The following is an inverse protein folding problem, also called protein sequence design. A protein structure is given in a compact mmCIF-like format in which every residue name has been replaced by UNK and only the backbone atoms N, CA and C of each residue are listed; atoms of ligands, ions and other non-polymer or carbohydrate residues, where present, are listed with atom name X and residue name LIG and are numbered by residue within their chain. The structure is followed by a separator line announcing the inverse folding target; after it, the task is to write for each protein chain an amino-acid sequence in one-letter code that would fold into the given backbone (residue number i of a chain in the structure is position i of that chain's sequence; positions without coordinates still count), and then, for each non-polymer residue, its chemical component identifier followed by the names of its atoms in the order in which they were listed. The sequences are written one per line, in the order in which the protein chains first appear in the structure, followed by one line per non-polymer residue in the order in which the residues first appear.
data_IF_596082971173
#
_entry.id   IF_596082971173
#
_cell.length_a   1.000
_cell.length_b   1.000
_cell.length_c   1.000
_cell.angle_alpha   90.00
_cell.angle_beta   90.00
_cell.angle_gamma   90.00
#
_symmetry.space_group_name_H-M   'P 1'
#
loop_
_entity.id
_entity.type
_entity.pdbx_description
1 polymer ?
#
# COMPACT_ATOMS: atom_id res chain seq x y z
N UNK A 1 -17.32 -1.28 7.35
CA UNK A 1 -17.99 -1.24 6.63
C UNK A 1 -16.93 -2.17 5.35
N UNK A 2 -17.70 -2.51 3.85
CA UNK A 2 -16.99 -3.08 3.15
C UNK A 2 -15.32 -2.32 3.00
N UNK A 3 -15.17 -1.35 2.99
CA UNK A 3 -13.61 -0.93 2.66
C UNK A 3 -12.59 -0.74 4.19
N UNK A 4 -13.47 -1.32 5.27
CA UNK A 4 -13.05 -1.63 6.39
C UNK A 4 -11.98 -2.88 6.40
N UNK A 5 -12.79 -4.04 5.88
CA UNK A 5 -12.73 -4.84 5.70
C UNK A 5 -11.55 -5.31 4.53
N UNK A 6 -11.65 -4.71 3.44
CA UNK A 6 -10.60 -4.35 2.55
C UNK A 6 -9.28 -4.07 3.09
N UNK A 7 -9.25 -2.98 3.70
CA UNK A 7 -7.99 -2.47 3.78
C UNK A 7 -7.36 -3.40 5.23
N UNK A 8 -8.17 -4.30 6.00
CA UNK A 8 -7.77 -4.74 7.11
C UNK A 8 -7.06 -6.09 6.41
N UNK A 9 -7.69 -6.66 5.32
CA UNK A 9 -6.78 -8.11 4.72
C UNK A 9 -5.96 -7.95 4.17
N UNK A 10 -5.97 -6.60 3.18
CA UNK A 10 -4.87 -6.59 2.57
C UNK A 10 -3.73 -6.35 3.58
N UNK A 11 -3.81 -5.34 4.61
CA UNK A 11 -2.55 -4.80 5.80
C UNK A 11 -2.24 -6.33 5.76
N UNK A 12 -3.34 -7.57 6.40
CA UNK A 12 -2.76 -8.63 6.78
C UNK A 12 -2.62 -9.42 6.31
N UNK A 13 -2.82 -9.37 4.65
CA UNK A 13 -1.56 -10.07 3.92
C UNK A 13 -0.75 -10.28 3.32
N UNK A 14 -0.27 -8.62 3.33
CA UNK A 14 0.85 -7.99 2.85
C UNK A 14 2.09 -8.37 3.85
N UNK A 15 3.30 -8.84 2.93
CA UNK A 15 4.39 -9.57 3.63
C UNK A 15 5.03 -8.40 4.17
N UNK A 16 5.39 -6.99 3.68
CA UNK A 16 5.79 -6.44 4.21
C UNK A 16 5.90 -5.29 5.01
N UNK A 17 4.78 -5.50 5.24
CA UNK A 17 4.28 -4.69 6.78
C UNK A 17 4.51 -5.73 7.92
N UNK A 18 5.05 -4.86 8.60
CA UNK A 18 5.81 -5.30 10.20
C UNK A 18 4.23 -5.21 10.95
N UNK A 19 4.67 -5.71 12.31
CA UNK A 19 3.56 -6.24 12.91
C UNK A 19 3.12 -4.80 13.28
N UNK A 20 3.61 -3.47 14.06
CA UNK A 20 3.67 -2.07 14.20
C UNK A 20 3.02 -1.67 12.74
N UNK A 21 3.26 -1.87 11.84
CA UNK A 21 2.67 -1.40 10.51
C UNK A 21 0.86 -1.32 10.92
N UNK A 22 0.77 -2.89 11.02
CA UNK A 22 -0.43 -3.29 10.46
C UNK A 22 -1.26 -2.79 11.86
N UNK A 23 -0.64 -2.70 13.00
CA UNK A 23 -1.48 -1.80 14.25
C UNK A 23 -1.83 -0.23 13.81
N UNK A 24 -0.60 0.36 13.38
CA UNK A 24 -0.89 1.90 13.22
C UNK A 24 -2.04 1.55 11.78
N UNK A 25 -2.13 0.80 10.59
CA UNK A 25 -3.01 1.03 9.70
C UNK A 25 -4.47 0.45 10.42
N UNK A 26 -4.57 -0.28 11.23
CA UNK A 26 -5.74 -0.67 12.25
C UNK A 26 -6.24 0.65 12.96
N UNK A 27 -5.63 0.97 13.47
CA UNK A 27 -5.97 2.54 13.96
C UNK A 27 -6.54 3.54 13.57
N UNK A 28 -5.92 3.76 12.29
CA UNK A 28 -6.42 4.54 11.13
C UNK A 28 -7.93 4.18 10.89
N UNK A 29 -7.71 3.03 10.37
CA UNK A 29 -9.08 1.89 9.92
C UNK A 29 -9.90 2.07 10.72
N UNK A 30 -9.80 1.66 11.69
CA UNK A 30 -10.90 1.94 12.53
C UNK A 30 -11.55 3.17 13.11
N UNK A 31 -10.81 3.79 12.97
CA UNK A 31 -11.24 5.85 13.33
C UNK A 31 -11.89 6.13 12.21
N UNK A 32 -11.88 5.28 10.71
CA UNK A 32 -12.77 5.48 9.60
C UNK A 32 -12.11 6.69 8.93
N UNK A 33 -10.74 6.98 8.97
CA UNK A 33 -9.69 7.49 8.00
C UNK A 33 -8.98 6.47 7.49
N UNK A 34 -9.40 5.79 6.30
CA UNK A 34 -9.31 5.19 5.39
C UNK A 34 -8.60 5.46 4.28
N UNK A 35 -8.57 6.67 3.72
CA UNK A 35 -7.16 7.67 2.97
C UNK A 35 -6.03 7.45 3.67
N UNK A 36 -5.95 7.70 4.99
CA UNK A 36 -4.79 7.74 5.90
C UNK A 36 -4.31 6.26 6.10
N UNK A 37 -5.12 5.46 5.86
CA UNK A 37 -4.54 3.90 6.68
C UNK A 37 -4.01 3.65 5.20
N UNK A 38 -4.57 3.91 3.81
CA UNK A 38 -4.08 3.39 2.65
C UNK A 38 -2.75 4.41 2.58
N UNK A 39 -2.63 5.56 2.20
CA UNK A 39 -1.49 6.18 2.53
C UNK A 39 -0.55 5.50 3.63
N UNK A 40 -0.92 5.38 4.79
CA UNK A 40 0.06 4.97 5.81
C UNK A 40 0.71 3.61 4.45
N UNK A 41 0.11 3.05 4.20
CA UNK A 41 0.58 1.62 3.88
C UNK A 41 1.07 1.97 2.12
N UNK A 42 0.96 2.17 1.58
CA UNK A 42 1.52 2.78 0.72
C UNK A 42 3.11 3.73 0.73
N UNK A 43 3.33 4.25 1.71
CA UNK A 43 4.55 5.16 2.59
C UNK A 43 5.72 3.75 3.18
N UNK A 44 4.93 2.86 3.83
CA UNK A 44 5.65 1.93 4.67
C UNK A 44 5.79 0.75 3.22
N UNK A 45 5.64 0.53 1.92
CA UNK A 45 5.33 -0.15 1.07
C UNK A 45 6.82 0.40 0.61
N UNK A 46 6.49 1.71 0.07
CA UNK A 46 7.76 2.74 -0.97
C UNK A 46 8.89 2.45 -0.16
N UNK A 47 9.00 3.09 1.45
CA UNK A 47 10.16 2.40 2.51
C UNK A 47 10.76 1.40 2.04
N UNK A 48 10.29 0.00 2.36
CA UNK A 48 10.52 -1.25 2.16
C UNK A 48 11.13 -1.47 0.92
N UNK A 49 10.60 -1.08 -0.31
CA UNK A 49 11.29 -1.48 -1.30
C UNK A 49 11.78 -0.89 -2.04
N UNK A 50 12.20 0.19 -1.43
CA UNK A 50 13.47 1.00 -1.44
C UNK A 50 14.87 0.80 -0.30
N UNK A 51 14.78 -0.09 0.66
CA UNK A 51 15.84 -0.04 1.61
C UNK A 51 15.72 -1.86 1.11
N UNK A 52 15.14 -2.73 0.70
CA UNK A 52 15.34 -4.51 0.38
C UNK A 52 15.82 -4.19 -1.38
N UNK A 53 15.86 -2.94 -2.06
CA UNK A 53 15.87 -2.92 -3.61
C UNK A 53 15.18 -3.62 -4.62
N UNK A 54 13.86 -3.91 -3.84
CA UNK A 54 13.30 -4.81 -4.26
C UNK A 54 12.17 -4.36 -5.05
N UNK A 55 11.01 -5.35 -5.93
CA UNK A 55 10.06 -4.62 -6.80
C UNK A 55 9.01 -5.70 -6.46
N UNK A 56 7.68 -4.67 -6.66
CA UNK A 56 6.28 -5.61 -6.54
C UNK A 56 6.01 -6.25 -7.79
N UNK A 57 5.47 -7.46 -7.62
CA UNK A 57 4.85 -8.22 -8.77
C UNK A 57 3.74 -7.30 -9.57
N UNK A 58 3.67 -7.33 -10.76
CA UNK A 58 2.49 -7.02 -11.72
C UNK A 58 0.99 -7.46 -10.65
N UNK A 59 0.57 -8.60 -10.01
CA UNK A 59 -0.48 -8.81 -9.13
C UNK A 59 -0.26 -8.42 -8.32
N UNK A 60 0.50 -7.47 -7.14
CA UNK A 60 0.33 -6.86 -5.48
C UNK A 60 0.60 -5.44 -6.43
N UNK A 61 0.71 -4.85 -7.56
CA UNK A 61 0.44 -3.61 -8.13
C UNK A 61 -1.20 -3.56 -8.27
N UNK A 62 -1.59 -4.52 -9.02
CA UNK A 62 -2.63 -4.54 -9.23
C UNK A 62 -3.69 -4.46 -8.40
N UNK A 63 -3.10 -5.18 -6.98
CA UNK A 63 -4.15 -5.41 -5.88
C UNK A 63 -4.31 -3.91 -5.03
N UNK A 64 -2.53 -3.23 -5.11
CA UNK A 64 -3.13 -2.24 -4.58
C UNK A 64 -3.97 -1.17 -5.17
N UNK A 65 -3.82 -0.78 -6.31
CA UNK A 65 -4.56 0.32 -7.14
C UNK A 65 -5.98 -0.14 -7.08
N UNK A 66 -6.02 -1.40 -6.68
CA UNK A 66 -7.72 -1.78 -6.43
C UNK A 66 -8.06 -1.12 -5.29
N UNK A 67 -7.16 -1.68 -4.39
CA UNK A 67 -7.49 -0.71 -2.90
C UNK A 67 -7.72 0.98 -3.06
N UNK A 68 -6.99 1.85 -3.57
CA UNK A 68 -6.91 2.99 -3.70
C UNK A 68 -8.13 3.04 -4.30
N UNK A 69 -8.29 2.42 -5.45
CA UNK A 69 -9.43 2.86 -6.17
C UNK A 69 -10.71 2.62 -5.12
N UNK A 70 -10.94 1.51 -4.36
CA UNK A 70 -11.69 1.35 -3.26
C UNK A 70 -11.92 2.31 -2.34
N UNK A 71 -10.92 3.16 -1.98
CA UNK A 71 -10.54 4.00 -1.21
C UNK A 71 -11.28 5.35 -1.23
N UNK A 72 -10.68 5.60 -2.97
CA UNK A 72 -11.21 6.94 -4.10
C UNK A 72 -12.59 7.03 -3.98
N UNK A 73 -13.60 6.19 -3.76
CA UNK A 73 -14.70 6.35 -4.05
C UNK A 73 -15.53 6.61 -3.10
N UNK A 74 -15.19 6.88 -1.79
CA UNK A 74 -15.02 7.29 -0.34
C UNK A 74 -15.31 8.53 0.12
N UNK A 75 -13.38 8.52 -0.17
CA UNK A 75 -12.60 9.60 0.77
C UNK A 75 -11.59 10.02 -0.44
N UNK A 76 -11.03 11.51 -0.46
CA UNK A 76 -10.06 12.09 -1.27
C UNK A 76 -8.63 11.49 -0.36
N UNK A 77 -7.85 10.79 -1.43
CA UNK A 77 -6.64 9.96 -1.45
C UNK A 77 -5.60 10.90 -2.58
N UNK A 78 -4.64 10.68 -2.11
CA UNK A 78 -3.61 11.76 -2.47
C UNK A 78 -2.03 10.84 -3.60
N UNK A 79 -2.40 10.86 -5.18
CA UNK A 79 -2.22 10.19 -5.47
C UNK A 79 -0.70 9.81 -5.61
N UNK A 80 0.13 10.98 -5.41
CA UNK A 80 1.63 10.58 -5.23
C UNK A 80 2.02 9.61 -3.77
N UNK A 81 1.01 9.36 -3.20
CA UNK A 81 1.34 7.95 -2.39
C UNK A 81 1.76 6.51 -2.99
N UNK A 82 0.78 6.77 -4.27
CA UNK A 82 0.44 5.17 -4.96
C UNK A 82 1.87 5.37 -6.09
N UNK A 83 2.10 6.67 -6.63
CA UNK A 83 2.71 6.78 -7.59
C UNK A 83 4.42 6.48 -7.20
N UNK A 84 4.73 7.34 -6.13
CA UNK A 84 6.09 6.82 -5.47
C UNK A 84 6.61 4.89 -5.30
N UNK A 85 5.15 4.81 -4.75
CA UNK A 85 5.48 3.04 -4.50
C UNK A 85 5.75 2.46 -6.21
N UNK A 86 4.85 2.90 -7.64
CA UNK A 86 5.17 2.42 -8.49
C UNK A 86 6.52 2.26 -9.12
N UNK A 87 6.80 3.92 -8.79
CA UNK A 87 8.57 4.52 -9.12
C UNK A 87 9.35 3.74 -8.58
N UNK A 88 9.40 3.70 -7.55
CA UNK A 88 10.68 2.80 -6.80
C UNK A 88 10.59 1.26 -6.95
N UNK A 89 9.20 0.56 -7.25
CA UNK A 89 8.94 -0.94 -7.81
C UNK A 89 9.67 -0.57 -9.42
N UNK A 90 8.83 -0.03 -9.69
CA UNK A 90 9.94 0.00 -11.44
C UNK A 90 11.03 0.37 -11.68
N UNK A 91 11.67 1.18 -10.67
CA UNK A 91 13.36 1.08 -10.48
C UNK A 91 13.84 -0.32 -10.21
N UNK A 92 13.85 -0.94 -9.58
CA UNK A 92 14.04 -2.41 -9.46
C UNK A 92 13.91 -3.35 -10.14
N UNK A 93 12.17 -3.20 -10.71
CA UNK A 93 12.09 -4.29 -11.75
C UNK A 93 13.41 -4.37 -12.67
N UNK A 94 13.39 -3.39 -13.04
CA UNK A 94 14.19 -3.01 -14.61
C UNK A 94 15.99 -3.47 -14.20
N UNK A 95 15.98 -3.70 -12.64
CA UNK A 95 17.42 -4.13 -12.23
C UNK A 95 17.72 -5.37 -12.30
N UNK A 96 16.72 -6.80 -12.11
CA UNK A 96 16.77 -7.72 -12.33
C UNK A 96 16.73 -8.61 -13.71
N UNK A 97 16.92 -7.69 -14.52
CA UNK A 97 17.55 -8.12 -15.83
C UNK A 97 19.24 -7.95 -16.17
N UNK A 98 19.63 -9.28 -15.31
CA UNK A 98 21.29 -9.43 -15.47
C UNK A 98 21.57 -10.56 -15.21
#
# INVERSE_FOLDING_TARGET
MHLTQLIRDYANKNPYLTRADRAEVTLYNDAGEWAVAVEYICARLTDYLAEERSALSQQELDELESLVDATKSLEKFDDDFLNDVKEVSNTYSSRTSV
#
